data_IF_981726344597
#
_entry.id   IF_981726344597
#
_cell.length_a   1.000
_cell.length_b   1.000
_cell.length_c   1.000
_cell.angle_alpha   90.00
_cell.angle_beta   90.00
_cell.angle_gamma   90.00
#
_symmetry.space_group_name_H-M   'P 1'
#
loop_
_entity.id
_entity.type
_entity.pdbx_description
1 polymer ?
#
# COMPACT_ATOMS: atom_id res chain seq x y z
N UNK A 1 6.15 11.04 5.66
CA UNK A 1 6.08 10.77 6.91
C UNK A 1 5.55 9.41 7.54
N UNK A 2 6.25 9.24 8.14
CA UNK A 2 5.76 7.69 8.90
C UNK A 2 5.01 7.68 10.07
N UNK A 3 3.84 7.07 9.39
CA UNK A 3 2.23 7.11 10.17
C UNK A 3 2.36 5.57 10.81
N UNK A 4 3.21 5.25 11.21
CA UNK A 4 3.76 4.10 11.99
C UNK A 4 3.36 4.73 13.75
N UNK A 5 2.31 3.77 14.60
CA UNK A 5 1.68 3.65 15.64
C UNK A 5 3.00 4.47 17.11
N UNK A 6 4.05 3.45 16.31
CA UNK A 6 5.20 3.13 17.45
C UNK A 6 6.38 4.47 17.25
N UNK A 7 6.00 5.48 16.28
CA UNK A 7 6.82 6.78 16.01
C UNK A 7 6.03 7.51 15.94
N UNK A 8 5.13 7.55 16.94
CA UNK A 8 4.18 8.97 17.11
C UNK A 8 4.82 9.05 18.53
N UNK A 9 5.91 9.73 18.68
CA UNK A 9 6.39 10.48 20.31
C UNK A 9 5.84 9.43 21.81
N UNK A 10 6.31 8.52 21.68
CA UNK A 10 5.54 7.85 22.56
C UNK A 10 6.75 8.53 23.92
N UNK A 11 5.56 8.54 25.09
CA UNK A 11 6.07 8.85 26.34
C UNK A 11 7.22 7.78 26.70
N UNK A 12 8.26 7.81 27.52
CA UNK A 12 9.32 7.13 28.17
C UNK A 12 8.94 5.56 28.82
N UNK A 13 9.31 5.01 28.59
CA UNK A 13 9.04 3.44 29.10
C UNK A 13 9.41 3.36 30.51
N UNK A 14 9.57 4.48 30.91
CA UNK A 14 10.07 4.25 32.66
C UNK A 14 8.97 5.13 33.22
N UNK A 15 8.17 5.86 32.68
CA UNK A 15 6.85 5.98 32.98
C UNK A 15 5.59 4.96 32.56
N UNK A 16 5.35 4.30 31.46
CA UNK A 16 4.23 3.85 30.76
C UNK A 16 4.45 2.64 30.68
N UNK A 17 5.39 2.29 31.20
CA UNK A 17 5.87 0.77 30.78
C UNK A 17 6.38 0.31 28.85
N UNK A 18 6.75 -0.76 28.68
CA UNK A 18 7.17 -1.41 27.37
C UNK A 18 5.58 -1.56 26.47
N UNK A 19 5.60 -0.95 25.39
CA UNK A 19 4.86 -1.28 24.50
C UNK A 19 4.43 -3.09 24.01
N UNK A 20 3.04 -3.21 24.95
CA UNK A 20 2.36 -4.52 24.10
C UNK A 20 2.68 -5.07 22.60
N UNK A 21 3.43 -5.51 22.50
CA UNK A 21 3.80 -5.66 20.70
C UNK A 21 2.84 -6.92 20.19
N UNK A 22 1.65 -7.53 21.01
CA UNK A 22 0.81 -8.18 20.80
C UNK A 22 -0.61 -6.86 20.22
N UNK A 23 -0.60 -6.39 20.44
CA UNK A 23 -1.51 -5.29 20.08
C UNK A 23 -0.64 -4.49 18.64
N UNK A 24 0.39 -4.78 18.16
CA UNK A 24 0.80 -3.90 16.84
C UNK A 24 0.37 -5.37 15.85
N UNK A 25 -0.33 -4.80 14.89
CA UNK A 25 -1.04 -5.59 13.88
C UNK A 25 0.00 -6.20 13.15
N UNK A 26 0.14 -7.50 12.64
CA UNK A 26 0.95 -7.36 12.30
C UNK A 26 0.31 -7.69 10.61
N UNK A 27 0.87 -6.57 10.09
CA UNK A 27 0.05 -5.58 9.01
C UNK A 27 -0.50 -4.28 8.93
N UNK A 28 0.60 -3.39 9.27
CA UNK A 28 0.23 -2.25 9.46
C UNK A 28 -0.47 -1.91 8.28
N UNK A 29 -0.88 -0.56 7.86
CA UNK A 29 -1.70 0.43 7.12
C UNK A 29 -0.67 0.02 5.69
N UNK A 30 -1.22 -0.22 4.97
CA UNK A 30 -0.59 -0.45 3.33
C UNK A 30 -1.07 0.89 2.90
N UNK A 31 0.36 1.42 2.75
CA UNK A 31 0.70 2.94 2.01
C UNK A 31 0.55 2.81 0.32
N UNK A 32 -0.59 3.06 -0.32
CA UNK A 32 0.15 2.83 -2.08
C UNK A 32 0.38 4.83 -2.32
N UNK A 33 1.18 4.22 -3.56
CA UNK A 33 1.76 5.52 -4.14
C UNK A 33 0.68 6.71 -4.21
N UNK A 34 0.51 8.13 -3.93
CA UNK A 34 -0.93 9.04 -4.33
C UNK A 34 0.01 9.74 -5.60
N UNK A 35 1.00 9.59 -6.35
CA UNK A 35 1.85 10.40 -7.47
C UNK A 35 2.35 9.25 -7.88
N UNK A 36 2.42 8.28 -8.96
CA UNK A 36 3.06 7.45 -9.42
C UNK A 36 4.00 8.56 -10.12
N UNK A 37 5.40 8.03 -10.79
CA UNK A 37 6.46 8.86 -11.67
C UNK A 37 6.09 8.50 -13.11
N UNK A 38 5.98 7.15 -12.95
CA UNK A 38 5.92 6.64 -14.61
C UNK A 38 4.69 5.37 -14.56
N UNK A 39 4.03 6.38 -15.44
CA UNK A 39 2.69 5.13 -15.42
C UNK A 39 2.61 4.31 -17.24
N UNK A 40 1.75 3.49 -17.24
CA UNK A 40 1.59 2.79 -18.56
C UNK A 40 0.52 4.09 -19.01
N UNK A 41 0.23 3.03 -20.20
CA UNK A 41 -0.60 4.39 -21.26
C UNK A 41 -2.23 3.13 -21.33
N UNK A 42 -2.80 3.67 -21.94
CA UNK A 42 -4.31 2.73 -22.25
C UNK A 42 -4.12 1.32 -22.89
N UNK A 43 -4.97 0.64 -21.88
CA UNK A 43 -5.42 -0.82 -22.22
C UNK A 43 -6.41 -0.80 -23.10
N UNK A 44 -6.52 -1.63 -24.26
CA UNK A 44 -8.01 -2.12 -25.00
C UNK A 44 -8.28 -3.49 -25.12
N UNK A 45 -9.91 -3.91 -24.82
CA UNK A 45 -10.18 -5.16 -24.76
C UNK A 45 -11.86 -5.41 -25.46
N UNK A 46 -11.85 -6.36 -25.95
CA UNK A 46 -12.60 -6.96 -26.88
C UNK A 46 -13.16 -8.09 -26.41
N UNK A 47 -14.72 -7.95 -26.06
CA UNK A 47 -15.42 -9.41 -26.04
C UNK A 47 -15.94 -9.73 -27.23
N UNK A 48 -15.57 -11.73 -27.57
CA UNK A 48 -16.43 -12.17 -28.11
C UNK A 48 -17.23 -13.17 -28.09
N UNK A 49 -18.01 -14.28 -28.77
CA UNK A 49 -18.68 -15.27 -28.29
C UNK A 49 -17.82 -16.09 -26.90
N UNK A 50 -16.87 -16.70 -27.26
CA UNK A 50 -16.08 -17.86 -26.82
C UNK A 50 -14.48 -17.02 -26.15
N UNK A 51 -14.91 -15.82 -26.00
CA UNK A 51 -12.96 -15.51 -25.26
C UNK A 51 -13.09 -13.68 -24.80
N UNK A 52 -12.11 -13.10 -24.70
CA UNK A 52 -11.52 -12.05 -24.89
C UNK A 52 -10.31 -11.72 -25.54
N UNK A 53 -10.11 -10.77 -26.37
CA UNK A 53 -8.70 -10.18 -26.16
C UNK A 53 -8.36 -8.86 -25.80
N UNK A 54 -7.37 -8.50 -25.41
CA UNK A 54 -7.03 -7.64 -24.61
C UNK A 54 -5.09 -7.29 -25.43
N UNK A 55 -5.12 -6.06 -25.36
CA UNK A 55 -4.04 -5.04 -26.02
C UNK A 55 -3.42 -4.20 -25.46
N UNK A 56 -2.01 -4.23 -25.21
CA UNK A 56 -1.27 -2.25 -24.94
C UNK A 56 -0.19 -2.57 -25.98
N UNK A 57 -0.03 -1.11 -25.65
CA UNK A 57 2.00 -1.01 -26.58
C UNK A 57 3.05 -1.05 -25.52
N UNK A 58 3.95 -1.14 -25.78
CA UNK A 58 5.68 -1.39 -25.36
C UNK A 58 6.38 -0.29 -24.77
N UNK A 59 5.64 1.12 -24.10
CA UNK A 59 6.32 2.43 -24.31
C UNK A 59 6.61 2.37 -22.94
#
# INVERSE_FOLDING_TARGET
>A
MNHLPQAWGRPRDDVYGAYDASQLAQGGPSQHTQQPIVTGTSVIGLKFKDGVVIAADNL
#
